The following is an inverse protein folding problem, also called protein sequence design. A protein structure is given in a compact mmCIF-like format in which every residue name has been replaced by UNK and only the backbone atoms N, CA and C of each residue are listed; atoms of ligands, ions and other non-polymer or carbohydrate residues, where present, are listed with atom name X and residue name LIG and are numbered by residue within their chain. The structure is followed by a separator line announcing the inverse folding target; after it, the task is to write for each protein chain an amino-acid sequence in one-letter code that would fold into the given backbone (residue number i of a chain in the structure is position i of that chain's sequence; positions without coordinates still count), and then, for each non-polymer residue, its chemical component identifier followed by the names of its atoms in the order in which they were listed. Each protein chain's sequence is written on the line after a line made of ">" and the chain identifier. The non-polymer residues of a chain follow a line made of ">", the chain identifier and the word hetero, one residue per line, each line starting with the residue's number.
data_IF_786164172878
#
_entry.id   IF_786164172878
#
_cell.length_a   1.000
_cell.length_b   1.000
_cell.length_c   1.000
_cell.angle_alpha   90.00
_cell.angle_beta   90.00
_cell.angle_gamma   90.00
#
_symmetry.space_group_name_H-M   'P 1'
#
loop_
_entity.id
_entity.type
_entity.pdbx_description
1 polymer ?
#
# COMPACT_ATOMS: atom_id res chain seq x y z
N UNK A 1 5.30 -24.53 -10.60
CA UNK A 1 4.55 -23.90 -9.09
C UNK A 1 6.04 -23.01 -8.14
N UNK A 2 6.74 -23.21 -7.73
CA UNK A 2 7.54 -22.79 -6.67
C UNK A 2 7.92 -21.63 -7.61
N UNK A 3 8.41 -21.39 -8.97
CA UNK A 3 8.53 -20.04 -9.42
C UNK A 3 7.35 -19.02 -9.21
N UNK A 4 6.33 -19.30 -9.55
CA UNK A 4 4.96 -18.75 -9.73
C UNK A 4 4.45 -18.41 -8.54
N UNK A 5 4.72 -18.88 -7.50
CA UNK A 5 5.19 -18.22 -5.94
C UNK A 5 5.74 -17.29 -5.42
N UNK A 6 6.78 -17.75 -6.16
CA UNK A 6 8.03 -16.65 -5.55
C UNK A 6 7.84 -15.56 -6.52
N UNK A 7 7.53 -15.69 -7.54
CA UNK A 7 6.94 -14.28 -8.29
C UNK A 7 5.23 -13.91 -7.74
N UNK A 8 5.06 -14.42 -7.22
CA UNK A 8 3.63 -13.92 -6.71
C UNK A 8 3.87 -12.96 -5.35
N UNK A 9 4.90 -13.43 -4.46
CA UNK A 9 5.42 -13.20 -3.38
C UNK A 9 6.15 -12.05 -3.41
N UNK A 10 7.27 -11.70 -4.58
CA UNK A 10 7.65 -10.52 -5.08
C UNK A 10 6.90 -9.03 -5.81
N UNK A 11 5.64 -9.53 -6.32
CA UNK A 11 5.20 -8.62 -7.48
C UNK A 11 4.49 -7.64 -6.69
N UNK A 12 4.54 -6.17 -7.25
CA UNK A 12 4.05 -5.04 -6.61
C UNK A 12 2.38 -5.17 -7.29
N UNK A 13 1.72 -5.54 -7.67
CA UNK A 13 1.21 -5.77 -8.28
C UNK A 13 -0.10 -6.68 -7.91
N UNK A 14 -0.53 -6.72 -7.07
CA UNK A 14 -1.54 -7.71 -6.32
C UNK A 14 -3.03 -7.02 -7.12
N UNK A 15 -3.08 -5.68 -6.24
CA UNK A 15 -4.12 -5.13 -6.47
C UNK A 15 -3.96 -3.22 -7.46
N UNK A 16 -4.48 -3.37 -8.39
CA UNK A 16 -4.20 -2.38 -8.84
C UNK A 16 -5.30 -1.08 -9.56
N UNK A 17 -5.46 0.12 -9.21
CA UNK A 17 -6.45 0.92 -9.41
C UNK A 17 -6.64 1.46 -10.84
N UNK A 18 -7.90 1.51 -11.73
CA UNK A 18 -7.77 1.68 -13.06
C UNK A 18 -7.63 3.10 -12.95
N UNK A 19 -6.57 3.22 -14.17
CA UNK A 19 -6.14 4.82 -13.90
C UNK A 19 -7.41 5.69 -14.77
N UNK A 20 -8.49 5.28 -15.08
CA UNK A 20 -9.43 6.22 -15.75
C UNK A 20 -10.33 6.72 -14.46
N UNK A 21 -10.08 6.22 -13.32
CA UNK A 21 -11.07 6.89 -12.24
C UNK A 21 -10.10 7.95 -11.54
N UNK A 22 -10.49 8.94 -11.96
CA UNK A 22 -9.67 10.54 -11.41
C UNK A 22 -9.41 10.65 -10.39
N UNK A 23 -10.02 9.84 -9.27
CA UNK A 23 -10.53 9.92 -7.80
C UNK A 23 -10.10 8.63 -7.32
N UNK A 24 -8.58 7.81 -7.70
CA UNK A 24 -8.41 6.69 -6.81
C UNK A 24 -6.88 7.34 -6.17
N UNK A 25 -6.81 7.03 -4.84
CA UNK A 25 -5.99 7.62 -3.58
C UNK A 25 -4.74 6.49 -3.86
N UNK A 26 -4.91 5.14 -4.07
CA UNK A 26 -3.70 3.98 -4.38
C UNK A 26 -3.98 4.02 -6.05
N UNK A 27 -2.69 3.50 -6.13
CA UNK A 27 -1.95 3.53 -7.80
C UNK A 27 -2.18 1.80 -7.42
N UNK A 28 -1.25 1.15 -6.77
CA UNK A 28 -0.82 -0.44 -6.55
C UNK A 28 -0.46 -0.65 -5.48
N UNK A 29 -0.66 -1.76 -4.84
CA UNK A 29 -0.71 -2.15 -3.50
C UNK A 29 -0.29 -3.92 -4.14
N UNK A 30 1.13 -3.51 -3.86
CA UNK A 30 1.85 -5.66 -3.43
C UNK A 30 1.94 -5.72 -2.00
N UNK A 31 2.23 -6.28 -1.53
CA UNK A 31 2.93 -7.67 -0.54
C UNK A 31 3.56 -6.42 0.46
N UNK A 32 4.60 -6.52 -0.37
CA UNK A 32 6.05 -5.50 0.01
C UNK A 32 6.09 -4.21 0.19
N UNK A 33 5.96 -3.72 -1.21
CA UNK A 33 5.63 -2.05 -1.48
C UNK A 33 4.01 -2.24 -1.90
N UNK A 34 3.88 -0.35 -1.72
CA UNK A 34 2.65 0.31 -1.60
C UNK A 34 2.92 1.39 -2.58
N UNK A 35 2.10 1.87 -3.42
CA UNK A 35 1.92 3.27 -4.53
C UNK A 35 0.75 3.57 -4.19
N UNK A 36 1.20 5.08 -3.63
CA UNK A 36 -0.26 6.23 -3.54
C UNK A 36 -0.44 6.93 -4.14
N UNK A 37 -1.06 7.67 -4.57
CA UNK A 37 -1.26 8.67 -5.68
C UNK A 37 -1.53 9.68 -4.62
N UNK A 38 -2.56 9.69 -3.61
CA UNK A 38 -2.82 10.91 -2.75
C UNK A 38 -4.09 10.58 -1.28
N UNK A 39 -3.52 9.59 -1.09
CA UNK A 39 -3.69 8.83 0.08
C UNK A 39 -3.91 9.82 1.38
N UNK A 40 -5.14 10.54 1.86
CA UNK A 40 -5.02 10.91 2.99
C UNK A 40 -5.08 10.16 3.74
N UNK A 41 -4.23 10.62 5.47
CA UNK A 41 -4.01 10.21 6.67
C UNK A 41 -5.77 9.66 7.24
N UNK A 42 -6.12 8.37 6.77
CA UNK A 42 -7.18 8.10 8.13
C UNK A 42 -7.60 7.99 9.18
N UNK A 43 -6.68 8.46 9.92
CA UNK A 43 -6.56 8.27 11.74
C UNK A 43 -6.06 10.06 11.91
N UNK A 44 -6.19 10.90 11.21
CA UNK A 44 -5.83 12.12 10.95
C UNK A 44 -7.36 13.19 10.87
N UNK A 45 -8.16 13.54 11.57
CA UNK A 45 -9.50 13.88 11.08
C UNK A 45 -9.31 15.39 11.01
N UNK A 46 -8.26 16.22 10.78
CA UNK A 46 -8.27 17.10 9.56
C UNK A 46 -7.74 16.99 8.13
N UNK A 47 -7.44 15.46 7.75
CA UNK A 47 -6.68 14.86 6.54
C UNK A 47 -5.66 16.32 6.18
N UNK A 48 -4.73 16.18 7.13
CA UNK A 48 -3.47 17.39 6.58
C UNK A 48 -2.46 16.64 6.07
N UNK A 49 -2.18 15.18 6.15
CA UNK A 49 -1.11 14.61 5.67
C UNK A 49 -1.60 13.48 4.36
N UNK A 50 -1.22 14.01 3.33
CA UNK A 50 -1.14 13.01 2.31
C UNK A 50 -0.17 12.34 1.85
N UNK A 51 -0.13 10.81 1.80
CA UNK A 51 1.25 9.96 1.12
C UNK A 51 1.12 10.00 -0.39
N UNK A 52 1.97 10.19 -0.98
CA UNK A 52 2.52 9.98 -2.45
C UNK A 52 3.43 8.82 -2.66
N UNK A 53 3.70 8.58 -3.69
CA UNK A 53 4.38 7.97 -4.54
C UNK A 53 4.33 6.44 -3.62
N UNK A 54 5.12 5.68 -4.06
CA UNK A 54 5.95 4.45 -3.79
C UNK A 54 6.22 4.20 -2.70
N UNK A 55 6.39 3.37 -1.47
CA UNK A 55 6.69 2.83 -0.22
C UNK A 55 7.30 1.37 -0.17
N UNK A 56 7.70 1.09 0.92
CA UNK A 56 7.59 -0.55 1.61
C UNK A 56 6.97 -0.19 2.60
N UNK A 57 6.29 -1.35 2.98
CA UNK A 57 5.48 -1.44 4.00
C UNK A 57 5.83 -1.17 5.52
N UNK A 58 7.63 -1.35 5.90
CA UNK A 58 8.19 -1.56 6.83
C UNK A 58 9.13 -0.31 6.85
N UNK A 59 8.75 1.07 5.75
CA UNK A 59 9.96 2.17 5.78
C UNK A 59 9.51 2.64 7.06
N UNK A 60 11.28 2.78 7.91
CA UNK A 60 10.96 3.20 9.31
C UNK A 60 10.99 4.78 9.03
N UNK A 61 11.07 5.62 7.97
CA UNK A 61 11.58 7.04 8.11
C UNK A 61 10.58 7.78 7.75
N UNK A 62 9.12 7.22 7.27
CA UNK A 62 7.70 8.00 7.24
C UNK A 62 7.07 7.93 8.41
N UNK A 63 7.19 8.99 8.65
CA UNK A 63 6.10 9.57 10.30
C UNK A 63 5.01 8.81 9.78
N UNK A 64 4.44 8.42 11.13
CA UNK A 64 2.73 8.24 10.96
C UNK A 64 2.12 6.69 9.72
N UNK A 65 3.57 6.22 9.14
CA UNK A 65 3.00 5.18 8.18
C UNK A 65 2.95 3.84 9.15
N UNK A 66 3.70 3.76 10.39
CA UNK A 66 3.39 2.83 10.88
C UNK A 66 1.77 2.51 11.62
N UNK A 67 1.23 3.40 12.18
CA UNK A 67 -0.01 3.91 12.45
C UNK A 67 -1.53 3.13 11.88
N UNK A 68 -1.05 3.46 10.34
CA UNK A 68 -1.77 3.14 9.49
C UNK A 68 -1.40 1.99 8.37
N UNK A 69 -0.46 1.62 9.09
CA UNK A 69 -0.03 0.54 8.51
C UNK A 69 -1.19 -1.45 8.84
N UNK A 70 -2.30 -1.32 9.84
CA UNK A 70 -3.54 -1.92 10.04
C UNK A 70 -4.67 -1.83 9.28
N UNK A 71 -4.66 -0.76 8.53
CA UNK A 71 -5.69 -0.24 7.62
C UNK A 71 -5.20 -0.74 6.42
N UNK A 72 -3.99 -0.47 6.09
CA UNK A 72 -3.24 -0.53 4.60
C UNK A 72 -3.28 -2.36 4.09
N UNK A 73 -2.81 -2.80 5.38
CA UNK A 73 -2.64 -4.26 5.30
C UNK A 73 -3.22 -5.12 6.11
N UNK A 74 -4.69 -5.61 5.19
CA UNK A 74 -5.39 -6.58 5.80
C UNK A 74 -5.05 -7.73 6.34
N UNK A 75 -5.49 -8.31 7.03
CA UNK A 75 -4.42 -9.54 7.88
C UNK A 75 -4.32 -10.88 6.96
N UNK A 76 -5.02 -10.84 5.57
CA UNK A 76 -4.81 -11.71 4.71
C UNK A 76 -3.77 -11.54 3.87
N UNK A 77 -3.20 -10.68 3.50
CA UNK A 77 -1.61 -9.99 3.12
C UNK A 77 -0.36 -10.27 3.94
N UNK A 78 -0.63 -10.06 5.29
CA UNK A 78 0.03 -10.25 6.19
C UNK A 78 0.25 -12.13 5.99
N UNK A 79 -0.57 -12.56 6.24
CA UNK A 79 -0.64 -14.31 6.25
C UNK A 79 0.00 -15.04 5.14
N UNK A 80 -0.13 -14.25 3.95
CA UNK A 80 0.19 -14.52 2.28
C UNK A 80 2.10 -14.13 2.23
N UNK A 81 2.51 -12.81 3.44
CA UNK A 81 3.99 -12.91 3.51
C UNK A 81 4.89 -14.09 4.42
#
# INVERSE_FOLDING_TARGET
>A
ALVTVALAFGTPSWLVSDSRIRGAKLDRLGLWSHCFRSLPDPLDQYQRRFFVGCRWVYDPFTTGYDKIRGYLLPGFMIATQ
#
